data_IF_406671659163
#
_entry.id   IF_406671659163
#
_cell.length_a   1.000
_cell.length_b   1.000
_cell.length_c   1.000
_cell.angle_alpha   90.00
_cell.angle_beta   90.00
_cell.angle_gamma   90.00
#
_symmetry.space_group_name_H-M   'P 1'
#
loop_
_entity.id
_entity.type
_entity.pdbx_description
1 polymer ?
#
# COMPACT_ATOMS: atom_id res chain seq x y z
N UNK A 1 38.11 28.62 14.39
CA UNK A 1 38.07 27.61 13.72
C UNK A 1 36.81 26.49 13.67
N UNK A 2 36.03 27.12 12.83
CA UNK A 2 34.31 26.33 12.79
C UNK A 2 34.57 24.89 12.36
N UNK A 3 33.85 23.89 13.38
CA UNK A 3 33.68 22.91 13.10
C UNK A 3 33.02 22.73 11.76
N UNK A 4 33.27 21.72 11.05
CA UNK A 4 32.69 21.75 10.19
C UNK A 4 30.85 20.56 10.02
N UNK A 5 30.12 21.05 9.74
CA UNK A 5 28.95 21.05 10.07
C UNK A 5 28.69 19.47 9.27
N UNK A 6 28.77 18.96 10.52
CA UNK A 6 27.65 17.14 10.05
C UNK A 6 26.64 16.97 9.32
N UNK A 7 26.59 16.64 8.02
CA UNK A 7 25.95 16.59 6.58
C UNK A 7 25.19 15.55 7.32
N UNK A 8 23.59 15.91 7.84
CA UNK A 8 22.34 14.95 8.12
C UNK A 8 22.62 13.81 6.97
N UNK A 9 23.21 12.52 7.45
CA UNK A 9 23.39 11.48 6.58
C UNK A 9 21.72 11.08 7.24
N UNK A 10 20.66 10.54 6.65
CA UNK A 10 19.50 10.15 6.83
C UNK A 10 19.63 8.45 7.14
N UNK A 11 19.28 8.95 8.63
CA UNK A 11 18.97 7.49 9.07
C UNK A 11 18.73 6.04 8.28
N UNK A 12 19.36 5.29 8.32
CA UNK A 12 18.62 3.79 6.98
C UNK A 12 16.73 3.87 7.41
N UNK A 13 16.40 4.24 6.65
CA UNK A 13 14.86 4.09 6.10
C UNK A 13 14.47 3.12 7.21
N UNK A 14 13.32 3.13 8.31
CA UNK A 14 13.24 2.08 9.23
C UNK A 14 12.28 1.48 8.61
N UNK A 15 12.32 0.07 8.38
CA UNK A 15 11.30 -0.67 7.18
C UNK A 15 10.48 -1.55 8.38
N UNK A 16 8.78 -1.54 8.37
CA UNK A 16 8.11 -2.37 8.95
C UNK A 16 7.00 -3.62 8.16
N UNK A 17 7.22 -4.40 8.73
CA UNK A 17 6.17 -5.61 8.27
C UNK A 17 4.80 -5.65 8.68
N UNK A 18 4.36 -5.69 7.74
CA UNK A 18 2.61 -5.76 7.54
C UNK A 18 2.27 -7.05 7.14
N UNK A 19 1.62 -7.63 8.18
CA UNK A 19 0.43 -9.02 7.60
C UNK A 19 -0.78 -8.25 6.89
N UNK A 20 -0.76 -8.83 5.82
CA UNK A 20 -2.03 -8.25 4.77
C UNK A 20 -2.92 -10.03 4.65
N UNK A 21 -4.13 -9.46 5.06
CA UNK A 21 -5.33 -10.48 4.96
C UNK A 21 -5.77 -10.50 3.39
N UNK A 22 -5.62 -11.18 2.51
CA UNK A 22 -6.38 -10.95 1.19
C UNK A 22 -6.72 -12.74 0.53
N UNK A 23 -7.44 -12.52 -0.08
CA UNK A 23 -8.15 -13.77 -0.79
C UNK A 23 -6.95 -14.64 -1.81
N UNK A 24 -6.59 -15.82 -1.84
CA UNK A 24 -5.88 -16.24 -2.87
C UNK A 24 -5.34 -15.99 -3.88
N UNK A 25 -6.83 -15.70 -4.94
CA UNK A 25 -6.24 -15.28 -6.39
C UNK A 25 -5.84 -13.74 -6.53
N UNK A 26 -5.99 -12.88 -5.10
CA UNK A 26 -5.23 -11.77 -5.47
C UNK A 26 -3.90 -11.96 -5.26
N UNK A 27 -3.15 -12.71 -4.21
CA UNK A 27 -1.77 -13.16 -4.18
C UNK A 27 -1.04 -13.54 -5.05
N UNK A 28 -2.17 -14.41 -6.00
CA UNK A 28 -1.37 -14.92 -7.01
C UNK A 28 -1.37 -13.88 -8.53
N UNK A 29 -2.36 -13.09 -8.14
CA UNK A 29 -2.19 -11.99 -9.82
C UNK A 29 -1.32 -10.52 -9.26
N UNK A 30 -0.98 -10.85 -7.81
CA UNK A 30 0.20 -9.49 -7.56
C UNK A 30 1.28 -9.72 -8.72
N UNK A 31 1.58 -11.14 -8.22
CA UNK A 31 2.67 -12.07 -9.03
C UNK A 31 2.93 -11.99 -10.50
N UNK A 32 1.78 -12.42 -11.04
CA UNK A 32 1.90 -11.96 -12.31
C UNK A 32 2.07 -10.62 -12.64
N UNK A 33 1.04 -9.65 -12.29
CA UNK A 33 1.06 -8.08 -12.70
C UNK A 33 2.64 -7.59 -12.43
N UNK A 34 3.27 -7.96 -11.57
CA UNK A 34 4.08 -7.14 -10.63
C UNK A 34 5.84 -7.93 -11.95
N UNK A 35 5.71 -8.97 -12.49
CA UNK A 35 6.64 -9.48 -13.67
C UNK A 35 6.19 -8.59 -14.52
N UNK A 36 4.93 -8.33 -15.10
CA UNK A 36 4.44 -7.57 -16.60
C UNK A 36 4.60 -6.23 -16.69
N UNK A 37 4.77 -5.93 -15.42
CA UNK A 37 5.33 -4.25 -15.09
C UNK A 37 7.01 -3.92 -14.47
N UNK A 38 7.02 -5.57 -15.45
CA UNK A 38 9.28 -5.11 -15.14
C UNK A 38 9.72 -5.40 -13.38
N UNK A 39 8.78 -5.51 -12.79
CA UNK A 39 9.30 -6.07 -11.11
C UNK A 39 9.83 -7.13 -11.06
N UNK A 40 10.70 -7.94 -10.23
CA UNK A 40 11.40 -9.18 -10.17
C UNK A 40 11.18 -9.56 -8.66
N UNK A 41 10.20 -10.94 -8.54
CA UNK A 41 10.07 -11.40 -7.39
C UNK A 41 10.77 -11.06 -5.94
N UNK A 42 11.51 -10.53 -6.02
CA UNK A 42 12.31 -9.88 -4.03
C UNK A 42 11.72 -8.76 -4.49
N UNK A 43 11.05 -7.65 -5.26
CA UNK A 43 10.80 -6.46 -5.12
C UNK A 43 9.39 -5.99 -5.44
N UNK A 44 8.52 -7.39 -4.39
CA UNK A 44 6.64 -7.48 -4.08
C UNK A 44 6.45 -6.45 -3.10
N UNK A 45 7.18 -6.53 -2.18
CA UNK A 45 6.73 -4.80 -1.17
C UNK A 45 7.19 -3.93 -1.95
N UNK A 46 8.24 -3.43 -2.58
CA UNK A 46 8.26 -2.21 -3.48
C UNK A 46 6.93 -2.19 -4.47
N UNK A 47 6.67 -2.80 -5.20
CA UNK A 47 5.25 -2.94 -6.20
C UNK A 47 4.05 -2.58 -5.00
N UNK A 48 3.95 -3.17 -4.04
CA UNK A 48 2.85 -2.82 -3.45
C UNK A 48 3.02 -1.55 -2.28
N UNK A 49 4.38 -0.94 -2.40
CA UNK A 49 3.80 0.07 -1.35
C UNK A 49 3.72 1.51 -2.40
N UNK A 50 4.41 0.99 -3.48
CA UNK A 50 4.05 2.26 -4.47
C UNK A 50 2.84 2.10 -4.95
N UNK A 51 2.06 0.75 -4.94
CA UNK A 51 0.33 1.17 -5.40
C UNK A 51 -0.31 1.73 -4.55
N UNK A 52 0.19 1.66 -2.99
CA UNK A 52 -0.56 2.22 -2.20
C UNK A 52 -0.09 3.63 -1.76
N UNK A 53 0.95 4.06 -1.86
CA UNK A 53 1.61 5.77 -2.33
C UNK A 53 0.95 6.22 -3.35
N UNK A 54 0.34 5.48 -4.35
CA UNK A 54 -0.21 6.56 -5.78
C UNK A 54 -1.64 6.10 -5.47
N UNK A 55 -2.10 5.42 -4.77
CA UNK A 55 -3.70 5.40 -4.48
C UNK A 55 -3.73 6.38 -3.66
N UNK A 56 -2.94 6.52 -1.96
CA UNK A 56 -3.54 7.27 -1.49
C UNK A 56 -3.31 8.92 -1.63
N UNK A 57 -2.42 9.35 -2.49
CA UNK A 57 -2.27 10.72 -3.56
C UNK A 57 -3.08 10.92 -4.09
N UNK A 58 -3.83 9.79 -5.01
CA UNK A 58 -5.69 10.81 -5.56
C UNK A 58 -6.19 10.89 -4.57
N UNK A 59 -7.20 12.23 -5.25
CA UNK A 59 -8.82 12.64 -4.28
C UNK A 59 -9.29 11.35 -4.61
N UNK A 60 -10.17 11.28 -3.29
CA UNK A 60 -11.16 10.32 -3.31
C UNK A 60 -11.17 9.30 -3.33
N UNK A 61 -9.66 8.73 -2.95
CA UNK A 61 -9.53 7.16 -3.11
C UNK A 61 -9.84 6.27 -2.51
N UNK A 62 -11.09 6.38 -1.12
CA UNK A 62 -11.49 5.77 -0.02
C UNK A 62 -12.68 5.00 -0.42
N UNK A 63 -13.40 6.01 -1.81
CA UNK A 63 -14.36 5.44 -2.25
C UNK A 63 -14.26 4.16 -3.42
N UNK A 64 -12.99 3.51 -3.13
CA UNK A 64 -12.34 2.71 -3.66
C UNK A 64 -12.76 1.16 -2.58
N UNK A 65 -12.74 1.95 -1.45
CA UNK A 65 -12.66 1.10 -0.27
C UNK A 65 -14.01 0.10 0.02
N UNK A 66 -15.34 0.54 -0.43
CA UNK A 66 -16.36 -0.04 -0.93
C UNK A 66 -16.75 -1.67 -1.84
N UNK A 67 -15.10 -1.95 -2.55
CA UNK A 67 -15.51 -3.24 -2.71
C UNK A 67 -14.58 -4.20 -2.35
N UNK A 68 -13.55 -3.56 -1.44
CA UNK A 68 -13.45 -4.46 0.19
C UNK A 68 -14.34 -5.38 1.06
N UNK A 69 -15.16 -4.41 1.35
CA UNK A 69 -15.88 -4.61 2.63
C UNK A 69 -16.04 -5.67 3.24
N UNK A 70 -16.40 -6.71 2.01
CA UNK A 70 -16.80 -8.10 2.10
C UNK A 70 -16.23 -8.80 1.75
N UNK A 71 -15.00 -9.05 1.34
CA UNK A 71 -13.90 -9.86 1.17
C UNK A 71 -13.47 -10.69 1.93
N UNK A 72 -13.70 -12.15 1.69
CA UNK A 72 -13.33 -13.27 2.56
C UNK A 72 -11.80 -13.16 2.50
N UNK A 73 -11.25 -13.26 3.93
CA UNK A 73 -9.54 -13.23 3.35
C UNK A 73 -9.44 -14.57 4.01
N UNK A 74 -8.96 -15.03 3.28
CA UNK A 74 -8.73 -16.91 3.20
C UNK A 74 -7.31 -17.06 3.27
N UNK A 75 -6.41 -16.05 3.05
CA UNK A 75 -4.64 -16.20 3.20
C UNK A 75 -3.98 -14.94 3.82
N UNK A 76 -3.43 -15.35 4.91
CA UNK A 76 -1.89 -13.96 5.14
C UNK A 76 -0.87 -13.86 4.41
N UNK A 77 -0.21 -13.18 3.75
CA UNK A 77 0.89 -12.34 3.51
C UNK A 77 1.50 -11.73 4.00
N UNK A 78 2.79 -11.11 3.65
CA UNK A 78 3.79 -10.20 4.25
C UNK A 78 4.09 -9.45 3.23
N UNK A 79 3.71 -8.15 3.13
CA UNK A 79 4.66 -6.72 3.08
C UNK A 79 5.57 -6.28 3.73
N UNK A 80 6.25 -5.19 2.83
CA UNK A 80 7.50 -4.31 4.51
C UNK A 80 7.00 -3.06 3.42
N UNK A 81 6.88 -1.67 4.40
CA UNK A 81 7.00 -0.41 3.92
C UNK A 81 7.90 0.07 4.48
N UNK A 82 8.21 0.97 4.43
CA UNK A 82 8.94 2.54 4.45
C UNK A 82 8.27 2.72 6.05
N UNK A 83 9.03 3.33 6.98
CA UNK A 83 8.05 3.50 8.12
C UNK A 83 6.92 4.78 7.92
N UNK A 84 7.43 5.50 7.38
CA UNK A 84 6.69 7.26 6.98
C UNK A 84 5.45 6.08 6.11
N UNK A 85 5.39 5.38 5.42
CA UNK A 85 4.03 4.89 4.48
C UNK A 85 3.37 4.13 5.60
N UNK A 86 3.90 3.24 6.09
CA UNK A 86 3.37 2.74 7.44
C UNK A 86 2.87 3.35 8.24
N UNK A 87 3.07 4.44 8.55
CA UNK A 87 2.73 5.60 9.50
C UNK A 87 1.33 6.01 8.68
N UNK A 88 1.44 6.47 6.97
CA UNK A 88 0.46 7.01 6.78
C UNK A 88 -0.61 6.26 6.74
N UNK A 89 -0.16 4.98 6.10
CA UNK A 89 -1.68 4.01 6.31
C UNK A 89 -2.07 3.73 7.46
N UNK A 90 -1.72 4.11 8.41
CA UNK A 90 -2.27 4.04 10.15
C UNK A 90 -3.08 5.47 9.94
N UNK A 91 -2.88 6.65 9.79
CA UNK A 91 -2.97 7.98 9.73
C UNK A 91 -4.54 7.97 8.82
N UNK A 92 -4.55 7.09 8.44
CA UNK A 92 -5.84 7.36 7.12
C UNK A 92 -6.55 6.18 7.48
N UNK A 93 -6.31 4.94 7.83
CA UNK A 93 -7.04 4.48 9.05
C UNK A 93 -7.87 4.78 9.85
N UNK A 94 -7.10 5.28 10.95
CA UNK A 94 -8.06 6.01 12.35
C UNK A 94 -8.74 7.41 11.64
N UNK A 95 -8.73 8.07 10.62
CA UNK A 95 -9.07 9.15 9.77
C UNK A 95 -10.56 8.52 9.14
N UNK A 96 -10.59 7.73 8.34
CA UNK A 96 -11.55 7.21 7.80
C UNK A 96 -12.52 6.25 8.84
N UNK A 97 -11.74 5.15 10.06
CA UNK A 97 -12.18 5.39 10.81
C UNK A 97 -14.09 6.21 11.63
N UNK A 98 -13.07 7.68 11.97
CA UNK A 98 -13.84 8.70 12.52
C UNK A 98 -14.73 9.35 11.48
N UNK A 99 -14.53 9.44 10.28
CA UNK A 99 -15.17 9.90 9.01
C UNK A 99 -16.13 9.44 8.33
N UNK A 100 -15.36 8.35 7.89
CA UNK A 100 -16.47 7.49 7.21
C UNK A 100 -16.43 5.46 7.91
N UNK A 101 -16.88 5.12 9.11
CA UNK A 101 -17.10 4.00 9.39
C UNK A 101 -17.56 2.77 8.74
N UNK A 102 -18.23 3.19 7.90
CA UNK A 102 -19.22 2.12 7.16
C UNK A 102 -18.70 1.60 5.82
N UNK A 103 -17.58 2.02 5.86
CA UNK A 103 -16.34 1.73 4.74
C UNK A 103 -15.39 0.77 5.60
N UNK A 104 -15.39 0.17 6.62
CA UNK A 104 -14.64 -1.19 7.68
C UNK A 104 -13.82 -1.02 7.18
N UNK A 105 -12.48 0.85 7.29
CA UNK A 105 -11.10 0.67 7.03
C UNK A 105 -10.43 -0.35 8.10
N UNK A 106 -9.59 -0.92 7.51
CA UNK A 106 -8.01 -1.58 7.96
C UNK A 106 -6.98 -1.46 7.30
N UNK A 107 -5.77 -1.60 7.66
CA UNK A 107 -4.94 -2.01 6.77
C UNK A 107 -4.75 -2.59 5.84
N UNK A 108 -4.99 -3.99 6.18
CA UNK A 108 -5.53 -5.10 5.13
C UNK A 108 -6.45 -4.41 4.08
N UNK A 109 -7.36 -4.03 3.82
CA UNK A 109 -8.77 -3.30 3.35
C UNK A 109 -7.72 -2.33 2.54
N UNK A 110 -7.02 -1.31 2.80
CA UNK A 110 -6.53 -0.26 1.84
C UNK A 110 -5.29 -1.03 1.26
N UNK A 111 -4.48 -1.86 1.41
CA UNK A 111 -3.35 -2.67 1.08
C UNK A 111 -4.07 -3.19 0.06
N UNK A 112 -5.38 -3.92 0.36
CA UNK A 112 -6.23 -4.97 -1.06
C UNK A 112 -6.56 -3.93 -1.79
N UNK A 113 -7.09 -3.06 -1.88
CA UNK A 113 -7.69 -1.95 -2.26
C UNK A 113 -6.52 -1.65 -3.53
N UNK A 114 -5.63 -1.04 -2.74
CA UNK A 114 -4.68 -0.36 -3.46
C UNK A 114 -3.69 -1.51 -4.77
N UNK A 115 -3.48 -2.71 -4.26
CA UNK A 115 -3.20 -4.01 -5.26
C UNK A 115 -4.47 -4.63 -6.11
N UNK A 116 -5.56 -4.32 -5.89
CA UNK A 116 -6.86 -4.81 -6.92
C UNK A 116 -7.29 -3.68 -8.20
N UNK A 117 -6.46 -2.03 -7.50
CA UNK A 117 -6.92 -1.11 -8.46
C UNK A 117 -5.17 -0.85 -9.46
N UNK A 118 -4.44 -1.41 -8.70
CA UNK A 118 -2.84 -1.43 -9.62
C UNK A 118 -3.05 -3.05 -10.86
N UNK A 119 -3.75 -3.94 -9.99
CA UNK A 119 -3.99 -5.35 -11.38
C UNK A 119 -4.86 -4.50 -12.16
N UNK A 120 -6.36 -3.82 -11.83
CA UNK A 120 -7.47 -3.37 -13.33
C UNK A 120 -6.61 -2.47 -13.84
N UNK A 121 -5.15 -1.92 -13.48
CA UNK A 121 -4.60 -0.72 -14.88
C UNK A 121 -4.95 0.43 -14.41
N UNK A 122 -5.81 0.86 -13.12
CA UNK A 122 -6.14 2.04 -12.91
C UNK A 122 -4.78 3.34 -12.31
N UNK A 123 -3.95 2.38 -11.91
CA UNK A 123 -2.80 3.46 -11.50
C UNK A 123 -2.04 3.84 -12.78
N UNK A 124 -2.34 3.40 -13.94
CA UNK A 124 -1.71 4.02 -15.23
C UNK A 124 -2.47 5.36 -15.70
N UNK A 125 -4.11 5.44 -14.86
CA UNK A 125 -4.58 6.23 -16.05
C UNK A 125 -4.57 7.69 -15.05
N UNK A 126 -3.42 7.98 -14.75
CA UNK A 126 -2.80 9.59 -14.61
C UNK A 126 -2.03 10.17 -15.59
N UNK A 127 -2.24 11.10 -16.15
CA UNK A 127 -1.33 11.98 -17.28
C UNK A 127 -1.41 11.09 -18.65
N UNK A 128 -2.69 11.51 -19.24
CA UNK A 128 -2.41 11.74 -20.46
C UNK A 128 -3.02 13.58 -20.31
#
# INVERSE_FOLDING_TARGET
MDKPKIKNVKSPSQIKKIAVRMPKYMRDEISKKMVDEGYNFRQKSKWVSEAVEYMISRPDWEGALMSQSNVDSEIQDVVTFPIELYEMVNQEVRRLISSKPFLNPSQSAIIRTAIQRRCMGIHLLGNK
#
